data_IF_163331588136
#
_entry.id   IF_163331588136
#
_cell.length_a   1.000
_cell.length_b   1.000
_cell.length_c   1.000
_cell.angle_alpha   90.00
_cell.angle_beta   90.00
_cell.angle_gamma   90.00
#
_symmetry.space_group_name_H-M   'P 1'
#
loop_
_entity.id
_entity.type
_entity.pdbx_description
1 polymer ?
#
# COMPACT_ATOMS: atom_id res chain seq x y z
N UNK A 1 -10.31 26.02 6.78
CA UNK A 1 -11.48 26.34 5.65
C UNK A 1 -11.30 25.33 4.91
N UNK A 2 -12.34 24.60 4.74
CA UNK A 2 -12.38 22.73 3.92
C UNK A 2 -12.98 23.42 2.50
N UNK A 3 -12.45 23.21 1.24
CA UNK A 3 -13.38 23.01 0.37
C UNK A 3 -13.11 21.67 -0.19
N UNK A 4 -14.27 20.90 -0.28
CA UNK A 4 -15.01 19.32 -0.18
C UNK A 4 -15.20 19.10 -1.77
N UNK A 5 -15.11 18.19 -2.47
CA UNK A 5 -15.27 18.00 -3.79
C UNK A 5 -15.30 15.97 -3.44
N UNK A 6 -16.72 16.04 -3.87
CA UNK A 6 -16.75 14.72 -3.91
C UNK A 6 -17.81 14.45 -4.68
N UNK A 7 -17.59 13.15 -5.49
CA UNK A 7 -19.13 12.52 -6.69
C UNK A 7 -20.32 12.13 -5.70
N UNK A 8 -20.09 11.32 -4.48
CA UNK A 8 -21.10 11.16 -3.46
C UNK A 8 -21.85 12.19 -2.58
N UNK A 9 -22.81 12.66 -2.73
CA UNK A 9 -22.86 13.76 -1.87
C UNK A 9 -23.21 13.56 -0.57
N UNK A 10 -23.18 12.10 -0.27
CA UNK A 10 -23.24 11.48 1.57
C UNK A 10 -21.80 11.45 2.14
N UNK A 11 -20.75 11.58 1.35
CA UNK A 11 -19.54 11.61 2.15
C UNK A 11 -18.86 13.12 2.39
N UNK A 12 -19.78 14.25 1.49
CA UNK A 12 -19.41 15.70 1.94
C UNK A 12 -20.26 16.35 3.76
N UNK A 13 -19.17 16.70 3.96
CA UNK A 13 -19.06 16.74 5.54
C UNK A 13 -19.23 15.63 7.05
N UNK A 14 -19.41 14.62 6.07
CA UNK A 14 -19.24 13.19 6.93
C UNK A 14 -18.54 12.69 7.89
N UNK A 15 -17.05 13.30 7.44
CA UNK A 15 -15.70 13.36 8.62
C UNK A 15 -15.18 14.58 8.95
N UNK A 16 -15.62 15.73 8.67
CA UNK A 16 -15.27 17.47 8.91
C UNK A 16 -16.31 18.32 8.43
N UNK A 17 -16.01 19.02 9.15
CA UNK A 17 -17.19 20.13 8.90
C UNK A 17 -16.52 20.99 7.16
N UNK A 18 -17.15 20.94 6.29
CA UNK A 18 -17.00 21.65 4.97
C UNK A 18 -17.36 23.01 5.04
N UNK A 19 -16.44 23.61 4.54
CA UNK A 19 -17.06 25.06 4.37
C UNK A 19 -17.86 25.42 2.87
N UNK A 20 -17.06 24.81 2.08
CA UNK A 20 -17.86 24.88 0.18
C UNK A 20 -18.02 23.26 0.24
N UNK A 21 -19.36 22.78 -0.13
CA UNK A 21 -19.08 21.48 -0.74
C UNK A 21 -19.49 21.66 -2.46
N UNK A 22 -18.47 20.76 -3.23
CA UNK A 22 -18.81 20.66 -4.54
C UNK A 22 -19.14 19.18 -4.46
N UNK A 23 -20.42 18.81 -5.55
CA UNK A 23 -20.74 17.33 -5.42
C UNK A 23 -20.33 16.93 -7.11
N UNK A 24 -19.61 16.54 -7.58
CA UNK A 24 -19.04 16.32 -8.91
C UNK A 24 -17.69 15.16 -9.00
N UNK A 25 -17.55 14.77 -10.42
CA UNK A 25 -15.98 14.34 -10.04
C UNK A 25 -15.30 15.28 -10.01
N UNK A 26 -14.58 15.09 -9.62
CA UNK A 26 -12.66 15.45 -9.16
C UNK A 26 -12.03 15.73 -10.18
N UNK A 27 -11.96 15.60 -11.38
CA UNK A 27 -11.66 15.93 -12.48
C UNK A 27 -12.18 16.98 -13.61
N UNK A 28 -13.21 16.76 -13.24
CA UNK A 28 -14.18 17.89 -14.20
C UNK A 28 -14.56 19.36 -13.36
N UNK A 29 -14.56 19.15 -11.92
CA UNK A 29 -14.35 20.03 -10.91
C UNK A 29 -13.17 20.91 -11.21
N UNK A 30 -12.28 19.69 -11.24
CA UNK A 30 -10.33 20.55 -11.31
C UNK A 30 -10.38 21.52 -12.68
N UNK A 31 -11.19 20.74 -13.26
CA UNK A 31 -10.94 21.80 -14.89
C UNK A 31 -11.27 22.84 -15.51
N UNK A 32 -12.18 22.91 -14.47
CA UNK A 32 -13.53 24.57 -14.24
C UNK A 32 -12.96 25.10 -13.42
N UNK A 33 -12.07 24.73 -12.50
CA UNK A 33 -11.52 25.62 -11.59
C UNK A 33 -10.30 26.23 -11.50
N UNK A 34 -9.49 25.20 -12.02
CA UNK A 34 -7.91 25.53 -12.50
C UNK A 34 -7.78 26.78 -13.77
N UNK A 35 -8.59 27.16 -14.27
CA UNK A 35 -8.67 28.87 -15.15
C UNK A 35 -9.05 30.01 -14.15
N UNK A 36 -9.56 29.49 -12.95
CA UNK A 36 -10.16 30.55 -12.13
C UNK A 36 -9.20 31.10 -11.03
N UNK A 37 -8.37 30.27 -10.66
CA UNK A 37 -7.41 30.51 -9.91
C UNK A 37 -6.03 30.92 -10.12
N UNK A 38 -5.43 32.00 -9.47
CA UNK A 38 -4.03 33.30 -9.75
C UNK A 38 -3.14 31.82 -9.37
N UNK A 39 -2.45 32.12 -10.07
CA UNK A 39 -0.92 31.47 -9.63
C UNK A 39 -0.18 32.52 -8.52
N UNK A 40 0.26 32.11 -7.50
CA UNK A 40 0.70 32.55 -5.98
C UNK A 40 1.89 31.43 -6.02
N UNK A 41 2.79 32.32 -5.35
CA UNK A 41 4.41 31.26 -4.64
C UNK A 41 4.14 31.79 -3.02
N UNK A 42 4.03 30.85 -2.39
CA UNK A 42 4.09 30.58 -1.09
C UNK A 42 5.81 30.27 -0.94
N UNK A 43 7.20 30.71 -0.90
CA UNK A 43 8.26 30.35 -0.16
C UNK A 43 8.30 29.98 0.89
N UNK A 44 7.99 30.76 1.89
CA UNK A 44 8.13 30.23 3.30
C UNK A 44 7.36 29.09 3.86
N UNK A 45 5.94 28.79 3.05
CA UNK A 45 5.56 27.38 3.53
C UNK A 45 6.11 26.40 2.82
N UNK A 46 6.03 26.57 1.44
CA UNK A 46 7.28 25.26 0.82
C UNK A 46 8.69 25.23 1.72
N UNK A 47 9.46 26.23 2.33
CA UNK A 47 10.33 26.08 2.92
C UNK A 47 9.91 24.91 3.95
N UNK A 48 8.98 25.27 4.33
CA UNK A 48 8.43 24.76 5.84
C UNK A 48 8.24 23.26 5.63
N UNK A 49 7.38 22.93 4.50
CA UNK A 49 7.00 22.07 3.82
C UNK A 49 9.01 20.92 3.72
N UNK A 50 9.25 20.85 2.94
CA UNK A 50 10.69 21.16 2.78
C UNK A 50 11.44 20.79 3.96
N UNK A 51 11.37 21.51 4.83
CA UNK A 51 12.36 20.98 6.67
C UNK A 51 11.34 20.26 7.17
N UNK A 52 10.32 19.34 6.94
CA UNK A 52 9.47 18.32 7.80
C UNK A 52 9.83 17.01 6.73
N UNK A 53 9.66 17.26 5.36
CA UNK A 53 10.24 15.90 4.46
C UNK A 53 11.60 15.16 5.50
N UNK A 54 12.66 15.84 5.28
CA UNK A 54 14.02 15.51 5.74
C UNK A 54 13.68 14.33 6.81
N UNK A 55 12.57 14.95 7.86
CA UNK A 55 12.30 14.35 8.82
C UNK A 55 11.82 12.72 9.27
N UNK A 56 11.13 12.62 8.21
CA UNK A 56 10.43 12.03 8.04
C UNK A 56 10.84 10.68 7.32
N UNK A 57 11.77 11.46 6.35
CA UNK A 57 13.01 9.75 5.81
C UNK A 57 14.00 9.91 6.70
N UNK A 58 14.65 10.64 7.67
CA UNK A 58 16.05 10.40 7.85
C UNK A 58 15.60 9.18 9.40
N UNK A 59 14.45 9.22 10.24
CA UNK A 59 13.90 8.67 11.32
C UNK A 59 14.02 7.26 10.77
N UNK A 60 13.81 6.75 9.34
CA UNK A 60 14.13 5.76 8.81
C UNK A 60 15.35 4.98 8.43
N UNK A 61 15.46 4.33 9.74
CA UNK A 61 16.34 3.06 10.03
C UNK A 61 17.85 2.96 10.11
N UNK A 62 18.14 2.33 10.99
CA UNK A 62 19.65 1.67 10.73
C UNK A 62 19.67 0.26 9.75
N UNK A 63 20.59 0.42 9.23
CA UNK A 63 21.07 -0.88 8.04
C UNK A 63 21.59 -2.09 8.98
N UNK A 64 21.01 -2.89 9.03
CA UNK A 64 21.33 -4.39 9.54
C UNK A 64 21.73 -5.33 8.27
N UNK A 65 22.85 -5.35 7.70
CA UNK A 65 23.00 -5.86 6.89
C UNK A 65 23.13 -7.55 7.14
N UNK A 66 22.56 -8.51 8.18
CA UNK A 66 22.66 -9.30 8.51
C UNK A 66 21.30 -10.16 8.30
N UNK A 67 19.87 -9.43 8.28
CA UNK A 67 18.72 -9.78 8.21
C UNK A 67 18.35 -8.50 7.43
N UNK A 68 17.45 -8.82 6.06
CA UNK A 68 17.09 -7.78 5.52
C UNK A 68 15.43 -6.97 5.74
N UNK A 69 15.66 -5.82 6.84
CA UNK A 69 14.20 -5.29 6.96
C UNK A 69 13.18 -5.43 6.12
N UNK A 70 12.20 -5.62 6.26
CA UNK A 70 10.79 -5.49 5.19
C UNK A 70 10.80 -4.24 4.15
N UNK A 71 10.90 -3.34 4.47
CA UNK A 71 11.36 -2.24 3.76
C UNK A 71 12.55 -2.14 2.87
N UNK A 72 13.59 -2.96 3.40
CA UNK A 72 14.86 -2.88 2.36
C UNK A 72 14.23 -3.97 1.19
N UNK A 73 13.54 -4.98 1.42
CA UNK A 73 13.05 -5.89 0.53
C UNK A 73 12.56 -4.80 -0.39
N UNK A 74 11.24 -4.41 0.05
CA UNK A 74 10.43 -3.23 -0.66
C UNK A 74 11.12 -2.51 -1.75
N UNK A 75 11.96 -1.66 -0.88
CA UNK A 75 12.84 -0.88 -1.99
C UNK A 75 14.14 -1.12 -2.89
N UNK A 76 14.19 -2.38 -3.21
CA UNK A 76 14.80 -3.55 -3.50
C UNK A 76 13.54 -3.77 -5.09
N UNK A 77 12.65 -4.01 -4.90
CA UNK A 77 11.62 -4.08 -5.52
C UNK A 77 11.56 -2.62 -6.49
N UNK A 78 11.06 -2.24 -5.69
CA UNK A 78 10.75 -0.80 -6.12
C UNK A 78 11.66 -0.10 -7.05
N UNK A 79 13.41 -0.31 -6.56
CA UNK A 79 14.59 -0.28 -7.59
C UNK A 79 14.96 -1.24 -8.57
N UNK A 80 14.40 -2.34 -8.61
CA UNK A 80 14.36 -3.02 -9.51
C UNK A 80 13.67 -2.79 -11.03
N UNK A 81 12.17 -2.56 -10.28
CA UNK A 81 11.41 -2.29 -11.46
C UNK A 81 11.07 -0.93 -11.76
N UNK A 82 12.04 -0.09 -11.59
CA UNK A 82 11.85 1.25 -11.57
C UNK A 82 10.85 2.02 -11.53
N UNK A 83 10.21 1.25 -10.31
CA UNK A 83 8.89 2.31 -9.61
C UNK A 83 8.04 1.94 -10.57
N UNK A 84 7.64 1.26 -11.75
CA UNK A 84 6.90 1.21 -12.76
C UNK A 84 5.80 -0.26 -13.01
N UNK A 85 5.86 -1.28 -11.96
CA UNK A 85 5.22 -2.02 -11.84
C UNK A 85 4.35 -1.69 -11.03
N UNK A 86 2.63 -2.55 -11.19
CA UNK A 86 1.42 -2.95 -10.66
C UNK A 86 2.24 -3.82 -9.50
N UNK A 87 1.93 -3.18 -8.18
CA UNK A 87 1.80 -3.66 -6.64
C UNK A 87 0.53 -3.82 -6.60
N UNK A 88 0.38 -4.71 -5.66
CA UNK A 88 -0.64 -5.84 -5.26
C UNK A 88 0.19 -6.29 -3.55
N UNK A 89 -1.18 -5.70 -3.00
CA UNK A 89 -0.75 -5.97 -1.31
C UNK A 89 -1.39 -7.22 -0.59
N UNK A 90 -1.14 -8.04 0.50
CA UNK A 90 -2.35 -8.36 1.44
C UNK A 90 -2.43 -7.67 2.45
N UNK A 91 -2.34 -7.35 3.42
CA UNK A 91 -3.40 -6.94 4.88
C UNK A 91 -2.16 -7.04 6.26
N UNK A 92 -1.81 -6.07 6.27
CA UNK A 92 -0.67 -6.14 7.55
C UNK A 92 0.66 -5.34 7.77
N UNK A 93 1.38 -5.53 8.17
CA UNK A 93 2.56 -4.48 8.48
C UNK A 93 3.48 -4.19 6.74
N UNK A 94 3.45 -5.30 6.31
CA UNK A 94 3.78 -5.33 5.06
C UNK A 94 3.09 -4.36 3.83
N UNK A 95 2.14 -4.11 3.96
CA UNK A 95 1.47 -3.34 3.45
C UNK A 95 1.54 -1.58 3.79
N UNK A 96 1.66 -1.85 5.12
CA UNK A 96 2.13 -0.09 5.34
C UNK A 96 3.24 0.13 4.75
N UNK A 97 4.46 -0.44 4.95
CA UNK A 97 6.07 -0.88 4.33
C UNK A 97 5.88 -0.23 2.95
N UNK A 98 4.89 -1.41 2.27
CA UNK A 98 4.78 -1.47 0.66
C UNK A 98 4.54 0.58 0.53
N UNK A 99 3.11 0.88 0.92
CA UNK A 99 2.64 2.15 0.96
C UNK A 99 3.80 3.25 1.14
N UNK A 100 4.99 3.44 2.21
CA UNK A 100 5.73 4.05 2.80
C UNK A 100 7.21 4.03 1.33
N UNK A 101 7.51 2.79 1.36
CA UNK A 101 8.75 2.77 0.52
C UNK A 101 8.59 1.81 -0.86
N UNK A 102 7.89 2.31 -1.32
CA UNK A 102 7.88 1.61 -2.53
C UNK A 102 8.31 2.91 -3.73
N UNK A 103 6.99 4.17 -3.93
CA UNK A 103 7.47 5.02 -4.52
C UNK A 103 7.13 4.89 -5.69
N UNK A 104 5.58 4.69 -6.06
CA UNK A 104 4.34 4.35 -6.76
C UNK A 104 4.91 5.51 -7.65
N UNK A 105 5.14 6.03 -9.20
CA UNK A 105 5.11 7.01 -10.37
C UNK A 105 4.01 6.96 -10.85
N UNK A 106 3.44 6.05 -10.91
CA UNK A 106 1.61 6.19 -12.23
C UNK A 106 0.31 5.91 -11.42
N UNK A 107 -0.66 6.31 -12.49
CA UNK A 107 -1.88 6.02 -11.40
C UNK A 107 -1.75 4.44 -11.64
N UNK A 108 -3.23 4.34 -10.87
CA UNK A 108 -3.80 2.14 -10.88
C UNK A 108 -2.63 1.10 -10.63
N UNK A 109 -1.46 2.04 -10.08
CA UNK A 109 -0.40 0.93 -9.36
C UNK A 109 0.20 0.02 -8.41
N UNK A 110 -1.08 0.59 -7.47
CA UNK A 110 -1.48 0.20 -6.26
C UNK A 110 -2.68 -0.16 -5.98
N UNK A 111 -2.96 -1.73 -5.36
CA UNK A 111 -4.00 -1.99 -5.60
C UNK A 111 -3.67 -3.15 -4.71
N UNK A 112 -4.84 -2.23 -3.47
CA UNK A 112 -5.14 -3.10 -1.62
C UNK A 112 -6.02 -3.05 -1.42
N UNK A 113 -6.49 -3.74 0.13
CA UNK A 113 -7.90 -4.13 0.09
C UNK A 113 -7.98 -2.51 1.34
N UNK A 114 -8.11 -1.76 1.54
CA UNK A 114 -7.87 -0.43 1.94
C UNK A 114 -9.29 -0.25 3.11
N UNK A 115 -10.65 0.05 2.61
CA UNK A 115 -11.66 0.01 3.58
C UNK A 115 -11.97 -1.26 4.29
N UNK A 116 -12.03 -2.30 3.88
CA UNK A 116 -12.39 -3.84 4.83
C UNK A 116 -11.08 -4.49 5.09
N UNK A 117 -9.68 -4.05 4.26
CA UNK A 117 -8.88 -4.42 5.31
C UNK A 117 -8.75 -6.17 5.44
N UNK A 118 -8.95 -6.55 3.92
CA UNK A 118 -9.06 -8.32 3.67
C UNK A 118 -7.79 -8.95 3.21
N UNK A 119 -7.73 -9.86 4.40
CA UNK A 119 -6.41 -10.71 4.32
C UNK A 119 -6.64 -12.02 2.98
N UNK A 120 -5.69 -12.19 2.41
CA UNK A 120 -5.82 -13.36 1.54
C UNK A 120 -6.05 -12.22 -0.12
N UNK A 121 -6.00 -11.06 0.04
CA UNK A 121 -6.65 -10.20 -1.53
C UNK A 121 -5.26 -10.28 -1.95
N UNK A 122 -4.07 -10.21 -1.69
CA UNK A 122 -3.00 -9.84 -2.62
C UNK A 122 -3.05 -10.95 -3.92
N UNK A 123 -2.74 -12.45 -3.59
CA UNK A 123 -2.30 -13.17 -4.48
C UNK A 123 -3.53 -12.84 -5.62
N UNK A 124 -4.99 -13.26 -5.73
CA UNK A 124 -5.65 -13.11 -6.12
C UNK A 124 -6.20 -11.60 -7.09
N UNK A 125 -5.72 -11.01 -6.20
CA UNK A 125 -6.04 -9.14 -6.99
C UNK A 125 -4.43 -9.19 -7.91
N UNK A 126 -3.24 -9.74 -7.42
CA UNK A 126 -2.45 -9.66 -8.21
C UNK A 126 -2.59 -10.70 -9.78
N UNK A 127 -3.20 -11.57 -9.77
CA UNK A 127 -4.05 -12.47 -11.02
C UNK A 127 -4.97 -11.34 -12.09
N UNK A 128 -5.93 -10.52 -10.86
CA UNK A 128 -6.81 -10.17 -11.44
C UNK A 128 -6.10 -9.04 -12.71
N UNK A 129 -4.88 -8.36 -11.59
CA UNK A 129 -4.14 -7.25 -12.27
C UNK A 129 -3.27 -7.46 -13.26
N UNK A 130 -2.74 -8.93 -13.48
CA UNK A 130 -1.85 -9.27 -15.11
C UNK A 130 -2.57 -9.56 -15.79
N UNK A 131 -4.36 -10.18 -15.33
CA UNK A 131 -4.70 -10.52 -16.56
C UNK A 131 -5.21 -9.27 -17.33
N UNK A 132 -5.24 -8.08 -16.41
CA UNK A 132 -6.11 -6.79 -16.97
C UNK A 132 -4.75 -6.07 -17.79
N UNK A 133 -3.82 -6.51 -17.11
CA UNK A 133 -2.45 -5.60 -17.92
C UNK A 133 -0.91 -6.45 -17.88
N UNK A 134 -1.47 -7.60 -19.08
CA UNK A 134 -0.68 -8.56 -19.50
C UNK A 134 0.87 -7.59 -19.90
N UNK A 135 0.87 -7.07 -20.47
CA UNK A 135 2.22 -5.73 -20.82
C UNK A 135 3.23 -5.58 -19.33
N UNK A 136 2.45 -5.08 -18.52
CA UNK A 136 3.01 -4.90 -17.40
C UNK A 136 3.45 -5.78 -16.25
N UNK A 137 4.80 -5.81 -15.46
CA UNK A 137 5.37 -6.41 -14.39
C UNK A 137 4.30 -6.35 -13.64
N UNK A 138 4.08 -7.22 -12.14
CA UNK A 138 3.24 -7.28 -11.71
C UNK A 138 4.00 -8.12 -9.96
N UNK A 139 4.03 -7.05 -9.02
CA UNK A 139 4.43 -7.83 -7.68
C UNK A 139 3.30 -7.94 -6.74
N UNK A 140 2.79 -9.00 -5.86
CA UNK A 140 2.28 -9.21 -4.64
C UNK A 140 3.09 -9.18 -3.77
N UNK A 141 3.11 -8.25 -2.77
CA UNK A 141 4.16 -8.04 -1.25
C UNK A 141 2.97 -8.64 -0.50
N UNK A 142 3.17 -10.24 0.14
CA UNK A 142 1.74 -10.21 0.87
C UNK A 142 2.96 -10.98 2.19
N UNK A 143 1.83 -11.31 3.77
CA UNK A 143 2.18 -11.54 4.86
C UNK A 143 2.24 -12.63 4.23
N UNK A 144 2.98 -13.52 5.44
CA UNK A 144 2.80 -15.62 6.02
C UNK A 144 1.69 -16.12 6.03
N UNK A 145 0.62 -14.64 6.70
CA UNK A 145 -0.62 -14.89 7.27
C UNK A 145 -1.65 -15.08 5.83
N UNK A 146 -1.39 -13.63 5.27
CA UNK A 146 -2.55 -13.28 4.42
C UNK A 146 -2.09 -14.94 3.47
N UNK A 147 -1.04 -15.06 2.82
CA UNK A 147 -1.09 -15.78 1.57
C UNK A 147 -1.74 -17.32 2.08
N UNK A 148 -1.14 -18.05 3.42
CA UNK A 148 -2.33 -18.59 3.09
C UNK A 148 -3.22 -18.88 3.18
N UNK A 149 -4.29 -17.56 3.00
CA UNK A 149 -5.91 -17.85 3.10
C UNK A 149 -6.16 -17.79 2.01
N UNK A 150 -4.75 -17.67 0.85
CA UNK A 150 -5.61 -17.39 -0.79
C UNK A 150 -4.33 -18.76 -1.19
N UNK A 151 -3.65 -19.54 -0.89
CA UNK A 151 -2.31 -20.20 -1.27
C UNK A 151 -2.60 -20.92 -3.21
N UNK A 152 -4.41 -21.48 -2.54
CA UNK A 152 -4.66 -22.01 -3.36
C UNK A 152 -4.35 -21.61 -5.23
N UNK A 153 -4.27 -20.45 -5.14
CA UNK A 153 -4.48 -18.98 -6.30
C UNK A 153 -3.30 -19.68 -7.17
N UNK A 154 -2.81 -20.11 -6.43
CA UNK A 154 -1.03 -20.71 -7.43
C UNK A 154 -1.80 -21.18 -8.52
N UNK A 155 -2.46 -22.46 -8.00
CA UNK A 155 -2.85 -23.16 -9.00
C UNK A 155 -3.26 -22.78 -10.22
N UNK A 156 -4.28 -21.74 -9.73
CA UNK A 156 -5.10 -20.66 -10.81
C UNK A 156 -3.91 -20.15 -11.78
N UNK A 157 -3.08 -18.88 -11.34
CA UNK A 157 -2.11 -18.30 -12.24
C UNK A 157 -1.15 -19.63 -12.54
N UNK A 158 -0.81 -20.60 -12.64
CA UNK A 158 -0.38 -21.57 -13.56
C UNK A 158 -1.34 -22.28 -14.66
N UNK A 159 -2.39 -22.40 -14.30
CA UNK A 159 -3.75 -22.65 -15.19
C UNK A 159 -3.38 -21.05 -16.27
N UNK A 160 -3.65 -20.34 -16.18
CA UNK A 160 -3.63 -19.30 -16.68
C UNK A 160 -2.39 -18.56 -17.43
N UNK A 161 -1.40 -19.51 -16.80
CA UNK A 161 0.35 -18.78 -17.92
C UNK A 161 0.23 -17.81 -17.27
N UNK A 162 -0.42 -17.17 -16.08
CA UNK A 162 0.16 -16.05 -15.79
C UNK A 162 1.52 -15.43 -14.69
N UNK A 163 2.33 -14.89 -15.52
CA UNK A 163 3.63 -14.37 -15.23
C UNK A 163 3.57 -12.93 -13.94
N UNK A 164 3.52 -13.44 -12.61
CA UNK A 164 3.19 -12.63 -11.69
C UNK A 164 4.44 -13.34 -10.55
N UNK A 165 5.17 -11.95 -10.24
CA UNK A 165 6.17 -12.24 -8.53
C UNK A 165 5.58 -12.19 -7.55
N UNK A 166 5.29 -12.87 -6.80
CA UNK A 166 5.41 -13.15 -5.41
C UNK A 166 6.55 -13.08 -4.38
N UNK A 167 6.40 -11.71 -3.76
CA UNK A 167 6.97 -11.67 -2.31
C UNK A 167 6.38 -11.94 -1.28
N UNK A 168 6.76 -12.86 -0.34
CA UNK A 168 6.32 -13.06 0.56
C UNK A 168 6.72 -12.52 2.28
N UNK A 169 6.44 -11.95 3.22
CA UNK A 169 7.42 -11.59 4.01
C UNK A 169 6.82 -11.85 5.12
N UNK A 170 7.99 -13.36 5.33
CA UNK A 170 7.67 -14.33 6.23
C UNK A 170 8.30 -13.84 7.64
N UNK A 171 7.55 -13.55 8.44
CA UNK A 171 7.99 -13.03 9.60
C UNK A 171 7.61 -14.15 10.86
N UNK A 172 6.90 -14.68 10.60
CA UNK A 172 5.85 -15.82 11.79
C UNK A 172 4.76 -15.92 12.47
N UNK A 173 4.31 -14.22 12.34
CA UNK A 173 3.14 -13.89 12.90
C UNK A 173 2.07 -12.87 12.22
N UNK A 174 0.80 -12.71 12.69
CA UNK A 174 0.11 -11.86 12.37
C UNK A 174 0.47 -10.47 12.83
N UNK A 175 1.74 -10.20 12.16
CA UNK A 175 2.47 -9.06 12.55
C UNK A 175 1.68 -7.66 12.80
N UNK A 176 1.00 -7.01 12.00
CA UNK A 176 0.19 -5.92 13.15
C UNK A 176 -0.87 -5.94 13.63
N UNK A 177 -1.10 -7.58 14.09
CA UNK A 177 -1.92 -7.73 15.61
C UNK A 177 -0.93 -7.81 16.84
N UNK A 178 0.51 -8.41 16.45
CA UNK A 178 1.20 -8.55 17.29
C UNK A 178 1.67 -7.20 17.59
N UNK A 179 1.78 -6.32 16.84
CA UNK A 179 2.60 -5.13 17.48
C UNK A 179 1.17 -4.29 17.96
N UNK A 180 0.46 -3.94 18.01
CA UNK A 180 -0.98 -4.01 18.41
C UNK A 180 -0.97 -4.13 19.93
N UNK A 181 -0.39 -5.76 20.42
CA UNK A 181 -0.25 -6.24 21.63
C UNK A 181 0.43 -6.32 22.11
N UNK A 182 1.93 -5.60 21.29
CA UNK A 182 3.11 -5.15 22.10
C UNK A 182 2.87 -3.96 22.88
N UNK A 183 2.37 -2.70 22.08
CA UNK A 183 2.07 -1.37 22.51
C UNK A 183 1.26 -1.31 23.75
N UNK A 184 -0.19 -2.13 23.38
CA UNK A 184 -1.11 -1.61 24.43
C UNK A 184 -1.81 -2.57 25.25
N UNK A 185 -1.25 -4.10 24.98
CA UNK A 185 -1.45 -4.95 26.13
C UNK A 185 -0.66 -5.66 26.81
N UNK A 186 0.54 -5.09 27.20
CA UNK A 186 1.45 -5.29 27.77
C UNK A 186 2.35 -7.03 27.82
N UNK A 187 2.29 -6.83 25.99
CA UNK A 187 3.04 -8.29 25.69
C UNK A 187 2.39 -9.54 25.28
N UNK A 188 0.83 -9.58 25.96
CA UNK A 188 0.25 -10.25 25.48
C UNK A 188 0.02 -10.71 24.60
N UNK A 189 0.85 -11.55 23.80
CA UNK A 189 0.56 -12.17 22.73
C UNK A 189 -0.34 -13.32 22.59
N UNK A 190 -1.74 -13.19 22.10
CA UNK A 190 -2.53 -14.01 21.70
C UNK A 190 -2.91 -14.70 20.71
N UNK A 191 -2.85 -15.80 20.13
CA UNK A 191 -2.95 -16.30 18.97
C UNK A 191 -2.63 -15.72 17.41
N UNK A 192 -1.44 -15.21 17.70
CA UNK A 192 -0.64 -14.22 16.76
C UNK A 192 0.58 -14.71 15.91
N UNK A 193 0.84 -15.58 16.95
CA UNK A 193 1.91 -16.70 16.21
C UNK A 193 1.34 -17.74 15.23
N UNK A 194 2.07 -17.57 14.13
CA UNK A 194 1.63 -18.85 13.07
C UNK A 194 2.65 -19.67 12.59
N UNK A 195 1.77 -20.91 12.16
CA UNK A 195 3.12 -21.76 11.76
C UNK A 195 2.97 -22.07 9.91
N UNK A 196 3.77 -20.86 9.69
CA UNK A 196 3.94 -21.09 8.01
C UNK A 196 4.47 -22.45 7.25
N UNK A 197 3.69 -22.83 6.10
CA UNK A 197 4.60 -24.20 5.60
C UNK A 197 5.51 -23.28 5.17
N UNK A 198 6.36 -24.52 4.12
CA UNK A 198 7.28 -24.25 3.70
C UNK A 198 7.23 -23.83 2.11
N UNK A 199 7.05 -22.43 2.10
CA UNK A 199 6.63 -21.67 0.55
C UNK A 199 7.33 -21.93 -0.45
N UNK A 200 8.70 -22.98 -0.32
CA UNK A 200 9.70 -23.65 -1.17
C UNK A 200 9.16 -24.59 -1.68
N UNK A 201 8.61 -25.35 -1.53
CA UNK A 201 7.95 -26.86 -1.65
C UNK A 201 6.41 -26.33 -2.05
N UNK A 202 5.92 -25.69 -2.15
CA UNK A 202 4.02 -25.01 -2.06
C UNK A 202 4.32 -24.86 -3.21
#
# INVERSE_FOLDING_TARGET
RVVHVDIDPAEIGKNVQTSVPVVGDAAEVLKLLIPEVEERRYDDWMAWIDSRRDRAMSEALEDRPEWPEPYTIIKAIAKATNGDAIVTTDVGQHQMWAAQHFGFKHPDRWITSGGLGTMGFGLPSAIGAKIGRPDLEVWTIIGDGGFQMSSNELATAVQENLDINICIINNGYLGMVRQWQDLFHAKNYSEVRISAPNFEKL
#
